data_IF_283687627393
#
_entry.id   IF_283687627393
#
_cell.length_a   1.000
_cell.length_b   1.000
_cell.length_c   1.000
_cell.angle_alpha   90.00
_cell.angle_beta   90.00
_cell.angle_gamma   90.00
#
_symmetry.space_group_name_H-M   'P 1'
#
loop_
_entity.id
_entity.type
_entity.pdbx_description
1 polymer ?
#
# COMPACT_ATOMS: atom_id res chain seq x y z
N UNK A 1 -8.86 -12.31 -3.51
CA UNK A 1 -8.99 -11.42 -2.15
C UNK A 1 -9.50 -9.52 -2.89
N UNK A 2 -10.26 -8.98 -3.10
CA UNK A 2 -10.65 -8.18 -3.34
C UNK A 2 -10.81 -6.86 -2.70
N UNK A 3 -10.31 -5.74 -2.54
CA UNK A 3 -10.44 -4.56 -1.27
C UNK A 3 -10.85 -3.30 -2.25
N UNK A 4 -11.39 -2.40 -1.44
CA UNK A 4 -12.40 -1.45 -1.61
C UNK A 4 -11.25 -0.13 -0.80
N UNK A 5 -10.81 0.37 -1.65
CA UNK A 5 -9.82 1.54 -0.61
C UNK A 5 -9.95 3.02 -0.80
N UNK A 6 -9.85 3.55 -0.40
CA UNK A 6 -10.88 4.98 0.12
C UNK A 6 -9.86 5.79 0.57
N UNK A 7 -9.10 6.60 0.19
CA UNK A 7 -8.16 7.60 0.92
C UNK A 7 -7.97 9.36 0.08
N UNK A 8 -8.17 9.93 1.79
CA UNK A 8 -7.65 11.45 1.36
C UNK A 8 -6.40 11.60 1.72
N UNK A 9 -5.49 11.86 0.83
CA UNK A 9 -4.11 12.19 0.60
C UNK A 9 -3.51 13.68 0.78
N UNK A 10 -4.64 14.23 0.31
CA UNK A 10 -4.18 15.63 -0.19
C UNK A 10 -3.65 16.39 0.56
N UNK A 11 -3.36 15.86 2.09
CA UNK A 11 -2.56 17.00 2.86
C UNK A 11 -1.39 16.33 2.63
N UNK A 12 -1.11 15.61 2.19
CA UNK A 12 0.66 15.23 1.89
C UNK A 12 0.62 16.23 0.72
N UNK A 13 0.60 16.80 0.30
CA UNK A 13 0.72 17.28 -1.13
C UNK A 13 0.99 18.95 -0.43
N UNK A 14 2.47 19.65 -0.40
CA UNK A 14 2.90 20.94 -0.24
C UNK A 14 3.79 20.96 -1.33
N UNK A 15 4.03 22.93 -1.47
CA UNK A 15 4.22 22.68 -2.77
C UNK A 15 5.62 22.35 -3.42
N UNK A 16 6.60 21.43 -2.35
CA UNK A 16 7.48 20.94 -2.74
C UNK A 16 7.01 19.54 -3.25
N UNK A 17 6.14 19.05 -2.81
CA UNK A 17 5.46 17.53 -3.13
C UNK A 17 5.40 17.33 -4.73
N UNK A 18 6.06 16.54 -4.93
CA UNK A 18 6.08 16.06 -6.17
C UNK A 18 5.52 14.55 -7.09
N UNK A 19 5.37 14.13 -6.26
CA UNK A 19 4.56 12.54 -6.16
C UNK A 19 4.75 11.72 -4.83
N UNK A 20 3.65 11.45 -4.33
CA UNK A 20 3.62 9.97 -3.29
C UNK A 20 3.35 8.69 -4.17
N UNK A 21 4.31 8.30 -2.93
CA UNK A 21 4.33 6.24 -3.10
C UNK A 21 3.11 5.59 -2.11
N UNK A 22 2.00 5.27 -1.98
CA UNK A 22 1.39 4.30 -1.35
C UNK A 22 1.27 3.44 -1.55
N UNK A 23 0.98 2.64 -0.64
CA UNK A 23 1.34 1.45 -0.24
C UNK A 23 0.33 0.26 0.91
N UNK A 24 -0.30 -0.42 0.73
CA UNK A 24 -1.38 -1.33 1.50
C UNK A 24 -0.14 -2.57 1.86
N UNK A 25 0.02 -2.83 3.16
CA UNK A 25 0.85 -4.00 3.88
C UNK A 25 -0.17 -4.76 4.90
N UNK A 26 -0.44 -6.30 4.92
CA UNK A 26 -0.88 -7.02 5.76
C UNK A 26 0.22 -7.16 6.71
N UNK A 27 0.23 -7.02 7.64
CA UNK A 27 1.52 -7.98 8.64
C UNK A 27 0.68 -8.69 9.56
N UNK A 28 1.29 -10.25 9.63
CA UNK A 28 0.77 -10.97 10.28
C UNK A 28 1.74 -12.06 10.89
N UNK A 29 1.63 -12.63 12.25
CA UNK A 29 2.45 -13.01 12.91
C UNK A 29 2.19 -14.76 13.22
N UNK A 30 3.65 -15.83 12.65
CA UNK A 30 3.31 -17.22 12.58
C UNK A 30 4.16 -17.49 14.07
N UNK A 31 3.90 -18.86 14.44
CA UNK A 31 4.93 -19.11 15.68
C UNK A 31 6.58 -19.41 15.47
N UNK A 32 6.89 -19.06 14.28
CA UNK A 32 8.47 -19.26 13.40
C UNK A 32 8.84 -17.43 13.25
N UNK A 33 7.67 -16.75 13.12
CA UNK A 33 8.36 -15.29 12.67
C UNK A 33 7.41 -14.04 13.51
N UNK A 34 7.67 -13.71 14.72
CA UNK A 34 6.80 -12.50 15.36
C UNK A 34 6.25 -11.70 14.41
N UNK A 35 7.22 -10.93 13.45
CA UNK A 35 6.77 -10.37 12.69
C UNK A 35 6.68 -10.33 10.76
N UNK A 36 5.95 -10.44 10.32
CA UNK A 36 5.51 -10.87 8.68
C UNK A 36 5.00 -9.60 8.03
N UNK A 37 5.28 -9.01 7.36
CA UNK A 37 5.10 -7.56 6.42
C UNK A 37 4.72 -8.50 4.93
N UNK A 38 3.19 -8.57 4.35
CA UNK A 38 3.07 -8.81 2.92
C UNK A 38 3.15 -7.24 2.30
N UNK A 39 3.59 -6.70 0.91
CA UNK A 39 2.19 -5.90 -0.17
C UNK A 39 1.31 -6.47 -0.40
N UNK A 40 0.29 -5.38 -0.59
CA UNK A 40 -0.86 -6.45 -1.03
C UNK A 40 -1.13 -5.72 -2.24
N UNK A 41 -0.92 -4.01 -2.07
CA UNK A 41 -0.81 -3.12 -3.07
C UNK A 41 0.13 -1.73 -3.03
N UNK A 42 0.33 -1.37 -4.19
CA UNK A 42 1.19 0.19 -4.56
C UNK A 42 0.43 0.73 -5.59
N UNK A 43 1.01 1.96 -5.20
CA UNK A 43 0.60 3.05 -6.42
C UNK A 43 1.10 4.39 -6.23
N UNK A 44 1.48 4.98 -7.25
CA UNK A 44 2.06 6.35 -7.26
C UNK A 44 0.97 7.23 -7.31
N UNK A 45 0.71 8.54 -6.52
CA UNK A 45 -0.22 9.62 -7.05
C UNK A 45 0.58 10.43 -7.63
N UNK A 46 0.10 11.28 -8.68
CA UNK A 46 0.97 11.72 -9.26
C UNK A 46 0.86 13.50 -9.00
N UNK A 47 0.14 13.59 -8.21
CA UNK A 47 -0.67 14.96 -7.94
C UNK A 47 -1.28 15.12 -6.98
N UNK A 48 -1.95 16.07 -6.22
CA UNK A 48 -2.67 16.53 -5.09
C UNK A 48 -4.30 16.46 -5.67
N UNK A 49 -4.88 16.62 -7.09
CA UNK A 49 -5.47 16.59 -8.13
C UNK A 49 -5.91 14.90 -7.77
N UNK A 50 -5.28 14.14 -7.66
CA UNK A 50 -5.51 12.44 -7.58
C UNK A 50 -5.12 11.88 -6.54
N UNK A 51 -5.36 12.90 -5.31
CA UNK A 51 -4.85 12.15 -4.02
C UNK A 51 -6.13 12.23 -3.00
N UNK A 52 -7.10 12.61 -3.32
CA UNK A 52 -8.81 11.59 -3.29
C UNK A 52 -8.82 10.69 -4.08
N UNK A 53 -9.15 9.74 -3.21
CA UNK A 53 -9.58 8.26 -4.54
C UNK A 53 -10.12 7.14 -3.81
N UNK A 54 -11.10 6.70 -4.66
CA UNK A 54 -11.53 5.37 -3.95
C UNK A 54 -11.03 4.14 -5.75
N UNK A 55 -10.83 2.92 -4.78
CA UNK A 55 -10.19 1.97 -5.43
C UNK A 55 -10.74 0.68 -5.47
N UNK A 56 -11.19 -0.03 -6.72
CA UNK A 56 -11.65 -1.24 -5.98
C UNK A 56 -10.61 -2.54 -7.21
N UNK A 57 -9.79 -3.07 -6.07
CA UNK A 57 -8.59 -4.01 -6.96
C UNK A 57 -8.61 -5.14 -5.77
N UNK A 58 -7.96 -6.16 -7.19
CA UNK A 58 -7.50 -7.20 -6.35
C UNK A 58 -6.19 -7.43 -5.88
N UNK A 59 -5.73 -8.09 -5.08
CA UNK A 59 -4.53 -8.70 -4.30
C UNK A 59 -3.83 -8.23 -5.51
N UNK A 60 -2.66 -7.51 -5.62
CA UNK A 60 -1.54 -7.28 -6.60
C UNK A 60 -0.62 -8.63 -6.58
N UNK A 61 -0.13 -9.37 -5.44
CA UNK A 61 0.73 -9.88 -5.34
C UNK A 61 0.07 -11.29 -4.11
N UNK A 62 0.89 -12.46 -4.65
CA UNK A 62 0.18 -13.51 -3.75
C UNK A 62 0.66 -13.46 -2.06
N UNK A 63 -0.10 -13.69 -1.54
CA UNK A 63 0.15 -13.87 0.06
C UNK A 63 1.52 -15.38 -0.11
N UNK A 64 2.27 -14.86 -0.73
CA UNK A 64 3.80 -15.96 -0.58
C UNK A 64 4.73 -15.46 0.56
N UNK A 65 4.91 -16.05 1.77
CA UNK A 65 5.51 -15.91 2.98
C UNK A 65 7.45 -15.12 2.14
N UNK A 66 7.18 -14.14 2.35
CA UNK A 66 8.44 -12.87 1.75
C UNK A 66 9.56 -13.52 2.54
N UNK A 67 9.97 -14.62 2.40
CA UNK A 67 11.57 -14.77 2.73
C UNK A 67 12.55 -13.35 2.29
N UNK A 68 12.60 -12.57 2.99
CA UNK A 68 13.69 -11.87 3.20
C UNK A 68 14.74 -12.65 3.58
N UNK A 69 14.95 -13.30 2.24
CA UNK A 69 16.74 -13.82 2.98
C UNK A 69 17.70 -12.21 3.19
N UNK A 70 18.44 -12.53 4.22
CA UNK A 70 19.42 -11.65 4.89
C UNK A 70 19.37 -10.12 4.60
#
# INVERSE_FOLDING_TARGET
MTMNISANLQSLFTWNTKQVFVFLAAEYETPKKPLNQISLWDGIIPSKDHAKFWIHTSNKYRFIDQQFAR
#
